data_IF_868687192246
#
_entry.id   IF_868687192246
#
_cell.length_a   1.000
_cell.length_b   1.000
_cell.length_c   1.000
_cell.angle_alpha   90.00
_cell.angle_beta   90.00
_cell.angle_gamma   90.00
#
_symmetry.space_group_name_H-M   'P 1'
#
loop_
_entity.id
_entity.type
_entity.pdbx_description
1 polymer ?
#
# COMPACT_ATOMS: atom_id res chain seq x y z
N UNK A 1 -2.60 5.42 8.45
CA UNK A 1 -2.82 4.13 8.91
C UNK A 1 -3.87 3.67 9.37
N UNK A 2 -4.86 4.46 10.47
CA UNK A 2 -6.17 4.32 10.80
C UNK A 2 -7.03 5.05 10.35
N UNK A 3 -6.94 5.58 9.47
CA UNK A 3 -7.85 5.78 8.57
C UNK A 3 -8.00 4.85 7.16
N UNK A 4 -7.35 3.74 7.22
CA UNK A 4 -7.28 2.75 6.43
C UNK A 4 -8.06 1.57 6.90
N UNK A 5 -7.37 1.11 7.83
CA UNK A 5 -7.70 0.22 8.85
C UNK A 5 -9.42 -0.11 8.50
N UNK A 6 -9.94 0.46 9.38
CA UNK A 6 -11.49 0.30 9.64
C UNK A 6 -11.91 -0.15 8.37
N UNK A 7 -11.69 0.55 6.65
CA UNK A 7 -12.58 -0.29 5.56
C UNK A 7 -11.94 -0.87 4.97
N UNK A 8 -10.68 -1.10 5.49
CA UNK A 8 -9.75 -2.60 4.66
C UNK A 8 -10.11 -3.67 5.60
N UNK A 9 -10.65 -3.66 6.79
CA UNK A 9 -10.86 -4.51 7.94
C UNK A 9 -12.37 -4.99 7.07
N UNK A 10 -13.39 -4.08 7.24
CA UNK A 10 -14.56 -4.53 6.99
C UNK A 10 -14.40 -5.09 5.56
N UNK A 11 -14.17 -4.70 4.16
CA UNK A 11 -13.80 -5.21 3.36
C UNK A 11 -13.45 -6.90 3.27
N UNK A 12 -11.96 -6.86 3.89
CA UNK A 12 -11.39 -8.62 4.25
C UNK A 12 -12.26 -9.17 5.36
N UNK A 13 -13.07 -8.41 6.21
CA UNK A 13 -14.04 -9.74 6.89
C UNK A 13 -15.06 -10.22 5.89
N UNK A 14 -15.53 -9.30 5.48
CA UNK A 14 -16.81 -9.69 4.32
C UNK A 14 -16.26 -10.97 3.37
N UNK A 15 -15.05 -10.78 2.51
CA UNK A 15 -14.39 -11.57 2.04
C UNK A 15 -14.09 -12.87 2.34
N UNK A 16 -13.60 -12.85 3.57
CA UNK A 16 -13.32 -13.52 4.78
C UNK A 16 -14.30 -14.85 5.27
N UNK A 17 -15.69 -13.90 5.41
CA UNK A 17 -17.09 -15.15 5.91
C UNK A 17 -17.08 -16.00 4.45
N UNK A 18 -17.00 -15.68 3.09
CA UNK A 18 -16.96 -17.18 2.30
C UNK A 18 -16.04 -17.56 1.95
N UNK A 19 -14.58 -17.24 2.60
CA UNK A 19 -13.60 -17.77 2.40
C UNK A 19 -12.99 -18.61 3.70
N UNK A 20 -13.76 -18.61 4.66
CA UNK A 20 -13.27 -19.83 5.99
C UNK A 20 -12.05 -18.64 6.73
N UNK A 21 -11.90 -17.46 6.58
CA UNK A 21 -10.60 -17.08 6.66
C UNK A 21 -11.18 -16.22 8.32
N UNK A 22 -10.05 -16.26 9.62
CA UNK A 22 -10.84 -15.74 10.94
C UNK A 22 -11.03 -13.94 10.80
N UNK A 23 -11.78 -13.25 11.45
CA UNK A 23 -11.98 -11.95 11.47
C UNK A 23 -10.18 -11.11 11.73
N UNK A 24 -10.28 -10.44 11.07
CA UNK A 24 -8.82 -9.27 10.59
C UNK A 24 -8.46 -8.56 11.98
N UNK A 25 -7.67 -8.67 12.55
CA UNK A 25 -7.06 -7.89 13.85
C UNK A 25 -6.34 -6.60 13.44
N UNK A 26 -6.16 -5.80 14.01
CA UNK A 26 -5.27 -4.83 13.83
C UNK A 26 -3.80 -5.13 13.91
N UNK A 27 -3.43 -6.43 14.82
CA UNK A 27 -2.12 -6.96 14.94
C UNK A 27 -1.94 -7.51 12.91
N UNK A 28 -2.90 -8.01 12.61
CA UNK A 28 -2.40 -8.28 11.44
C UNK A 28 -2.78 -7.58 10.21
N UNK A 29 -3.10 -6.32 9.92
CA UNK A 29 -3.02 -5.53 9.79
C UNK A 29 -1.43 -4.38 9.88
N UNK A 30 -0.96 -4.47 10.78
CA UNK A 30 -0.04 -4.00 11.25
C UNK A 30 0.80 -5.00 10.67
N UNK A 31 1.19 -5.85 10.42
CA UNK A 31 1.74 -6.76 10.17
C UNK A 31 2.33 -6.54 8.57
N UNK A 32 1.41 -6.73 8.22
CA UNK A 32 0.22 -6.48 6.65
C UNK A 32 1.72 -5.46 5.85
N UNK A 33 1.26 -4.31 6.89
CA UNK A 33 1.63 -2.70 5.98
C UNK A 33 3.65 -2.63 6.61
N UNK A 34 4.02 -3.65 7.57
CA UNK A 34 5.83 -3.77 7.63
C UNK A 34 6.22 -3.47 6.30
N UNK A 35 7.62 -2.72 6.51
CA UNK A 35 8.32 -2.75 5.13
C UNK A 35 8.73 -4.34 4.14
N UNK A 36 8.33 -5.59 5.03
CA UNK A 36 8.77 -6.67 4.24
C UNK A 36 7.06 -7.45 3.88
N UNK A 37 5.53 -6.46 4.74
CA UNK A 37 4.69 -6.83 4.17
C UNK A 37 3.89 -6.53 2.99
N UNK A 38 2.55 -7.07 2.30
CA UNK A 38 1.82 -7.19 1.27
C UNK A 38 1.35 -5.70 1.42
N UNK A 39 0.50 -4.65 2.27
CA UNK A 39 0.21 -3.57 2.00
C UNK A 39 1.17 -2.16 2.11
N UNK A 40 0.92 -1.19 0.54
CA UNK A 40 1.72 -0.39 0.42
C UNK A 40 0.66 0.53 1.06
N UNK A 41 1.23 0.83 2.49
CA UNK A 41 0.74 2.28 3.21
C UNK A 41 1.62 2.40 4.18
N UNK A 42 2.02 3.48 4.30
CA UNK A 42 2.76 4.70 4.87
C UNK A 42 2.93 6.31 4.94
N UNK A 43 4.09 6.61 4.87
CA UNK A 43 4.58 7.95 4.24
C UNK A 43 5.21 7.84 3.27
N UNK A 44 5.18 8.90 2.02
CA UNK A 44 5.82 9.00 1.02
C UNK A 44 7.12 7.49 0.86
N UNK A 45 8.10 8.07 1.71
CA UNK A 45 9.46 7.21 1.79
C UNK A 45 8.94 5.88 2.04
N UNK A 46 8.39 5.45 3.08
CA UNK A 46 8.50 4.21 3.45
C UNK A 46 7.62 3.11 2.01
N UNK A 47 6.61 3.98 1.61
CA UNK A 47 6.26 3.79 0.33
C UNK A 47 7.36 3.57 -0.57
N UNK A 48 8.04 4.86 -1.12
CA UNK A 48 9.16 4.68 -2.25
C UNK A 48 9.79 3.63 -1.78
N UNK A 49 10.69 3.45 -0.48
CA UNK A 49 11.62 2.44 0.18
C UNK A 49 10.95 1.05 -0.05
N UNK A 50 9.84 0.54 0.02
CA UNK A 50 8.94 -0.61 -0.80
C UNK A 50 8.77 -0.81 -1.95
N UNK A 51 8.52 -0.06 -2.71
CA UNK A 51 8.44 -0.32 -4.04
C UNK A 51 9.88 -0.02 -4.78
N UNK A 52 11.08 0.17 -4.44
CA UNK A 52 12.31 0.08 -5.21
C UNK A 52 12.85 -1.10 -4.30
N UNK A 53 12.94 -1.39 -3.37
CA UNK A 53 13.13 -3.11 -2.75
C UNK A 53 12.36 -3.83 -3.30
N UNK A 54 11.04 -3.89 -3.88
CA UNK A 54 10.30 -4.85 -4.96
C UNK A 54 11.39 -4.83 -6.36
N UNK A 55 11.26 -3.58 -6.93
CA UNK A 55 12.26 -3.91 -8.50
C UNK A 55 13.71 -4.30 -8.03
N UNK A 56 14.16 -4.33 -6.84
CA UNK A 56 16.08 -4.99 -6.77
C UNK A 56 15.11 -6.56 -6.71
N UNK A 57 14.53 -6.90 -5.86
CA UNK A 57 13.95 -8.27 -5.93
C UNK A 57 13.24 -8.80 -6.95
N UNK A 58 12.35 -8.48 -7.67
CA UNK A 58 11.33 -9.11 -8.23
C UNK A 58 11.79 -8.93 -10.11
N UNK A 59 12.58 -8.03 -9.82
CA UNK A 59 12.83 -7.31 -11.47
C UNK A 59 12.12 -6.74 -12.30
N UNK A 60 11.01 -5.66 -11.29
CA UNK A 60 9.76 -5.31 -12.19
C UNK A 60 10.11 -3.61 -12.58
N UNK A 61 9.83 -3.86 -13.95
CA UNK A 61 9.64 -2.50 -14.61
C UNK A 61 8.21 -1.86 -14.06
N UNK A 62 7.07 -2.02 -14.06
CA UNK A 62 6.21 -1.31 -13.66
C UNK A 62 5.37 -1.86 -12.19
N UNK A 63 4.85 -0.52 -11.25
CA UNK A 63 3.91 -1.05 -10.43
C UNK A 63 2.99 -0.10 -10.46
N UNK A 64 1.66 -1.00 -10.18
CA UNK A 64 0.45 -0.54 -10.29
C UNK A 64 -0.29 -0.36 -8.27
N UNK A 65 -1.03 0.27 -8.27
CA UNK A 65 -1.15 0.39 -7.20
C UNK A 65 -3.35 0.38 -7.04
N UNK A 66 -3.54 -0.42 -6.27
CA UNK A 66 -5.05 -0.28 -6.12
C UNK A 66 -5.15 0.66 -4.88
N UNK A 67 -5.59 1.59 -4.68
CA UNK A 67 -5.76 2.97 -3.29
C UNK A 67 -7.22 2.57 -2.95
N UNK A 68 -8.27 2.63 -3.72
CA UNK A 68 -9.72 2.33 -3.00
C UNK A 68 -10.21 0.92 -2.64
N UNK A 69 -9.92 0.43 -1.35
CA UNK A 69 -10.31 -0.42 -0.86
C UNK A 69 -11.45 -0.32 -0.03
N UNK A 70 -12.58 -0.98 0.45
CA UNK A 70 -14.17 -1.36 1.33
C UNK A 70 -14.53 0.54 0.69
N UNK A 71 -14.78 0.77 2.07
CA UNK A 71 -15.61 2.38 1.87
C UNK A 71 -14.58 3.46 2.00
N UNK A 72 -13.35 3.68 2.15
CA UNK A 72 -12.66 4.28 2.18
C UNK A 72 -13.00 5.96 1.20
N UNK A 73 -13.18 6.87 2.48
CA UNK A 73 -13.69 8.08 1.89
C UNK A 73 -12.77 8.97 0.02
N UNK A 74 -13.86 9.17 -0.36
CA UNK A 74 -13.12 10.12 -1.98
C UNK A 74 -11.65 11.02 -1.60
N UNK A 75 -11.85 12.40 -0.44
CA UNK A 75 -10.50 12.71 -0.41
C UNK A 75 -9.59 12.07 0.12
N UNK A 76 -9.83 11.00 1.07
CA UNK A 76 -8.38 10.15 1.48
C UNK A 76 -8.29 9.40 0.28
N UNK A 77 -9.30 9.00 -1.03
CA UNK A 77 -8.64 8.47 -1.89
C UNK A 77 -7.78 9.23 -2.85
N UNK A 78 -8.35 11.06 -3.72
CA UNK A 78 -7.59 11.49 -4.11
C UNK A 78 -6.28 12.06 -3.39
N UNK A 79 -5.88 12.53 -2.06
CA UNK A 79 -4.59 12.63 -1.25
C UNK A 79 -3.77 11.91 -1.40
N UNK A 80 -4.41 10.28 -1.49
CA UNK A 80 -3.31 9.12 -1.84
C UNK A 80 -2.52 9.07 -3.18
N UNK A 81 -3.58 9.44 -4.28
CA UNK A 81 -3.62 9.50 -5.28
C UNK A 81 -2.24 10.83 -5.64
N UNK A 82 -2.33 11.79 -5.25
CA UNK A 82 -1.55 13.36 -4.85
C UNK A 82 -0.51 12.93 -4.46
N UNK A 83 -0.17 12.26 -3.48
CA UNK A 83 1.32 11.68 -2.25
C UNK A 83 2.09 11.02 -3.62
N UNK A 84 1.21 9.58 -3.95
CA UNK A 84 1.39 8.71 -5.16
C UNK A 84 2.50 9.47 -6.07
N UNK A 85 1.60 10.45 -6.82
CA UNK A 85 1.75 11.22 -8.15
C UNK A 85 3.26 12.68 -8.11
N UNK A 86 3.35 12.78 -6.48
CA UNK A 86 3.85 14.15 -6.45
C UNK A 86 5.06 13.96 -5.29
N UNK A 87 4.93 12.41 -4.96
CA UNK A 87 6.48 12.47 -3.93
C UNK A 87 6.74 11.45 -3.93
N UNK A 88 5.68 9.87 -4.09
CA UNK A 88 6.43 8.61 -4.16
C UNK A 88 7.10 8.56 -5.34
N UNK A 89 6.55 8.94 -6.43
CA UNK A 89 7.30 8.78 -8.37
C UNK A 89 7.98 9.40 -8.25
N UNK A 90 8.47 10.66 -7.95
CA UNK A 90 9.94 11.36 -7.96
C UNK A 90 11.09 10.69 -7.25
N UNK A 91 10.75 10.16 -6.32
CA UNK A 91 11.40 9.79 -5.35
C UNK A 91 12.32 8.49 -6.10
N UNK A 92 11.31 7.43 -6.58
CA UNK A 92 11.24 5.73 -7.06
C UNK A 92 11.91 6.22 -8.41
N UNK A 93 11.74 7.42 -9.01
CA UNK A 93 12.05 7.83 -10.44
C UNK A 93 13.47 8.03 -10.30
N UNK A 94 14.31 8.70 -9.53
CA UNK A 94 15.52 9.24 -9.17
C UNK A 94 16.04 8.01 -9.04
N UNK A 95 15.82 7.54 -7.95
CA UNK A 95 16.80 6.01 -7.80
C UNK A 95 16.93 5.20 -8.68
N UNK A 96 15.86 5.04 -9.97
CA UNK A 96 16.27 4.37 -10.90
C UNK A 96 16.97 4.89 -12.04
N UNK A 97 17.32 5.90 -12.07
CA UNK A 97 17.76 6.57 -12.84
C UNK A 97 19.62 6.76 -12.64
N UNK A 98 19.54 6.74 -11.42
CA UNK A 98 21.06 6.23 -10.72
C UNK A 98 21.26 5.47 -11.16
N UNK A 99 20.82 4.28 -11.54
CA UNK A 99 21.79 2.66 -11.67
C UNK A 99 21.73 2.14 -12.97
N UNK A 100 21.72 3.59 -13.66
CA UNK A 100 22.39 4.00 -15.31
C UNK A 100 23.70 4.46 -15.30
#
# INVERSE_FOLDING_TARGET
ADQYFPPYRAAMNRIGRDRGWPPMTRADFDAMRTRHGSLVIGSPDEVADKILRWGDLLDVDRFVLHISVGTLGHDAVLEAIRLLGTEVAPIVRAAERSKD
#
